data_IF_031665385612
#
_entry.id   IF_031665385612
#
_cell.length_a   1.000
_cell.length_b   1.000
_cell.length_c   1.000
_cell.angle_alpha   90.00
_cell.angle_beta   90.00
_cell.angle_gamma   90.00
#
_symmetry.space_group_name_H-M   'P 1'
#
loop_
_entity.id
_entity.type
_entity.pdbx_description
1 polymer ?
#
# COMPACT_ATOMS: atom_id res chain seq x y z
N UNK A 1 -26.16 19.19 -1.35
CA UNK A 1 -25.59 18.19 -0.62
C UNK A 1 -24.44 19.25 0.07
N UNK A 2 -24.47 19.94 1.12
CA UNK A 2 -23.45 20.44 2.07
C UNK A 2 -22.38 19.43 2.92
N UNK A 3 -21.07 19.15 2.64
CA UNK A 3 -20.41 18.33 3.34
C UNK A 3 -19.88 19.32 4.35
N UNK A 4 -20.55 19.02 5.56
CA UNK A 4 -20.07 19.16 6.68
C UNK A 4 -18.73 18.82 7.15
N UNK A 5 -17.79 20.05 7.04
CA UNK A 5 -16.60 19.99 7.55
C UNK A 5 -16.52 19.42 9.08
N UNK A 6 -16.95 18.62 9.59
CA UNK A 6 -16.87 18.37 10.77
C UNK A 6 -14.88 18.00 11.07
N UNK A 7 -14.37 18.81 11.22
CA UNK A 7 -13.33 18.38 12.83
C UNK A 7 -11.81 18.65 12.01
N UNK A 8 -10.98 19.33 11.64
CA UNK A 8 -9.77 19.77 11.35
C UNK A 8 -9.01 19.22 12.52
N UNK A 9 -7.98 18.19 12.66
CA UNK A 9 -6.96 18.39 13.95
C UNK A 9 -6.52 16.72 13.77
N UNK A 10 -6.93 15.57 13.59
CA UNK A 10 -6.35 14.07 14.21
C UNK A 10 -5.60 13.45 12.82
N UNK A 11 -4.31 12.94 12.44
CA UNK A 11 -4.12 12.17 11.30
C UNK A 11 -4.39 11.02 11.61
N UNK A 12 -5.06 10.65 12.45
CA UNK A 12 -5.40 8.86 12.43
C UNK A 12 -6.69 8.80 12.20
N UNK A 13 -8.34 9.45 12.27
CA UNK A 13 -8.93 9.40 12.23
C UNK A 13 -9.80 8.89 10.87
N UNK A 14 -8.94 9.62 9.74
CA UNK A 14 -8.84 9.05 8.26
C UNK A 14 -8.33 7.81 8.24
N UNK A 15 -7.10 7.79 8.99
CA UNK A 15 -6.25 5.94 8.59
C UNK A 15 -7.58 4.68 8.85
N UNK A 16 -8.17 5.20 10.58
CA UNK A 16 -9.47 4.80 11.13
C UNK A 16 -10.55 4.35 10.22
N UNK A 17 -10.98 5.19 9.36
CA UNK A 17 -12.12 5.33 8.49
C UNK A 17 -11.74 4.51 7.24
N UNK A 18 -10.43 4.64 6.29
CA UNK A 18 -10.11 3.84 5.23
C UNK A 18 -9.89 2.38 5.74
N UNK A 19 -9.82 2.06 6.82
CA UNK A 19 -9.25 0.64 7.54
C UNK A 19 -10.67 0.43 7.64
N UNK A 20 -11.24 0.62 8.08
CA UNK A 20 -12.82 0.14 8.29
C UNK A 20 -13.60 -0.01 6.94
N UNK A 21 -13.53 1.12 6.15
CA UNK A 21 -13.97 0.99 4.64
C UNK A 21 -13.19 -0.70 3.98
N UNK A 22 -12.13 -0.59 3.93
CA UNK A 22 -11.06 -1.68 3.88
C UNK A 22 -11.47 -3.20 4.18
N UNK A 23 -11.83 -3.12 5.50
CA UNK A 23 -12.68 -4.24 6.26
C UNK A 23 -13.74 -4.50 5.78
N UNK A 24 -14.49 -4.20 5.44
CA UNK A 24 -16.11 -4.02 5.25
C UNK A 24 -16.06 -4.48 3.48
N UNK A 25 -15.31 -4.02 2.51
CA UNK A 25 -14.73 -4.12 1.00
C UNK A 25 -14.45 -5.60 1.33
N UNK A 26 -13.41 -6.33 2.29
CA UNK A 26 -13.06 -7.77 2.59
C UNK A 26 -14.13 -8.67 2.57
N UNK A 27 -15.38 -8.23 3.93
CA UNK A 27 -16.43 -9.03 3.93
C UNK A 27 -17.19 -8.83 2.65
N UNK A 28 -17.63 -8.37 1.88
CA UNK A 28 -18.14 -7.90 0.71
C UNK A 28 -17.89 -9.25 -0.30
N UNK A 29 -16.02 -8.90 -0.76
CA UNK A 29 -15.60 -10.07 -1.04
C UNK A 29 -15.64 -11.08 -1.02
N UNK A 30 -15.31 -11.15 0.38
CA UNK A 30 -15.26 -12.96 0.99
C UNK A 30 -16.74 -13.69 1.16
N UNK A 31 -17.57 -12.85 1.54
CA UNK A 31 -18.80 -13.47 0.77
C UNK A 31 -19.71 -13.79 -0.71
N UNK A 32 -19.29 -12.67 -1.42
CA UNK A 32 -19.18 -12.79 -2.86
C UNK A 32 -18.51 -14.26 -2.97
N UNK A 33 -16.68 -14.30 -2.87
CA UNK A 33 -16.48 -15.68 -3.27
C UNK A 33 -16.83 -16.89 -2.33
N UNK A 34 -17.54 -17.06 -1.36
CA UNK A 34 -18.56 -17.98 -0.99
C UNK A 34 -19.46 -18.43 -1.41
N UNK A 35 -20.28 -17.32 -1.89
CA UNK A 35 -21.55 -17.08 -2.80
C UNK A 35 -21.49 -17.83 -3.87
N UNK A 36 -20.31 -17.52 -4.85
CA UNK A 36 -19.66 -18.15 -6.31
C UNK A 36 -19.35 -19.72 -5.84
N UNK A 37 -18.76 -20.23 -4.67
CA UNK A 37 -18.40 -21.83 -4.45
C UNK A 37 -19.57 -21.91 -4.41
N UNK A 38 -20.70 -21.87 -3.57
CA UNK A 38 -22.35 -22.31 -2.80
C UNK A 38 -22.66 -22.58 -4.61
N UNK A 39 -23.09 -21.41 -5.15
CA UNK A 39 -23.57 -21.34 -6.66
C UNK A 39 -23.06 -22.32 -7.75
N UNK A 40 -21.41 -22.87 -7.50
CA UNK A 40 -21.25 -24.19 -7.95
C UNK A 40 -21.12 -25.19 -7.78
N UNK A 41 -21.49 -25.66 -6.37
CA UNK A 41 -21.80 -26.69 -5.76
C UNK A 41 -23.22 -27.32 -6.36
N UNK A 42 -24.30 -26.17 -6.42
CA UNK A 42 -25.34 -26.59 -7.40
C UNK A 42 -25.80 -25.88 -8.47
N UNK A 43 -24.83 -26.18 -9.39
CA UNK A 43 -24.80 -26.02 -10.67
C UNK A 43 -23.31 -26.48 -11.20
N UNK A 44 -23.00 -26.06 -12.71
CA UNK A 44 -21.44 -26.10 -13.53
C UNK A 44 -21.17 -24.67 -12.92
N UNK A 45 -19.26 -25.09 -13.28
CA UNK A 45 -18.32 -24.09 -12.62
C UNK A 45 -18.45 -23.16 -14.48
N UNK A 46 -18.87 -23.30 -15.43
CA UNK A 46 -19.03 -22.56 -16.48
C UNK A 46 -20.01 -21.31 -15.86
N UNK A 47 -21.65 -21.64 -15.27
CA UNK A 47 -22.33 -21.17 -14.85
C UNK A 47 -22.06 -20.31 -13.65
N UNK A 48 -21.18 -21.08 -12.69
CA UNK A 48 -20.46 -19.78 -11.50
C UNK A 48 -19.32 -18.81 -12.42
N UNK A 49 -18.85 -19.47 -13.61
CA UNK A 49 -17.86 -18.22 -13.80
C UNK A 49 -18.31 -16.93 -14.42
N UNK A 50 -19.53 -17.48 -15.31
CA UNK A 50 -20.69 -16.54 -16.27
C UNK A 50 -21.02 -15.68 -15.10
N UNK A 51 -22.06 -16.16 -13.99
CA UNK A 51 -22.52 -15.30 -12.72
C UNK A 51 -21.99 -14.61 -12.25
N UNK A 52 -20.79 -14.80 -11.73
CA UNK A 52 -20.02 -13.88 -10.94
C UNK A 52 -18.57 -13.26 -11.42
N UNK A 53 -19.03 -12.95 -12.97
CA UNK A 53 -17.68 -12.41 -13.83
C UNK A 53 -16.23 -12.57 -13.72
N UNK A 54 -15.63 -14.11 -13.21
CA UNK A 54 -14.35 -14.56 -13.24
C UNK A 54 -14.03 -15.67 -14.06
N UNK A 55 -12.85 -15.87 -14.12
CA UNK A 55 -12.66 -17.29 -14.91
C UNK A 55 -12.95 -18.60 -14.43
N UNK A 56 -12.95 -19.35 -14.77
CA UNK A 56 -13.43 -20.62 -14.61
C UNK A 56 -11.63 -21.25 -13.48
N UNK A 57 -10.87 -20.77 -14.03
CA UNK A 57 -9.53 -21.28 -12.86
C UNK A 57 -9.73 -20.63 -11.40
N UNK A 58 -10.64 -19.52 -11.24
CA UNK A 58 -10.78 -18.65 -9.80
C UNK A 58 -11.59 -19.09 -8.75
N UNK A 59 -12.74 -19.85 -9.31
CA UNK A 59 -13.32 -20.65 -8.30
C UNK A 59 -12.44 -22.01 -8.16
N UNK A 60 -11.96 -22.61 -8.78
CA UNK A 60 -10.98 -23.44 -8.65
C UNK A 60 -10.27 -23.32 -6.96
N UNK A 61 -9.18 -22.14 -7.65
CA UNK A 61 -8.20 -21.74 -6.77
C UNK A 61 -8.82 -20.93 -5.43
N UNK A 62 -10.28 -20.39 -5.39
CA UNK A 62 -10.67 -20.30 -4.01
C UNK A 62 -11.23 -21.62 -3.47
N UNK A 63 -11.31 -22.70 -3.95
CA UNK A 63 -11.56 -24.49 -3.67
C UNK A 63 -10.51 -24.66 -3.07
N UNK A 64 -9.72 -24.52 -3.61
CA UNK A 64 -8.32 -25.33 -2.80
C UNK A 64 -7.70 -24.50 -1.67
N UNK A 65 -8.02 -23.15 -1.85
CA UNK A 65 -7.76 -22.52 -0.44
C UNK A 65 -8.49 -22.64 0.40
N UNK A 66 -10.53 -23.05 0.44
CA UNK A 66 -10.96 -23.43 1.68
C UNK A 66 -10.48 -24.58 2.19
N UNK A 67 -10.31 -25.61 1.32
CA UNK A 67 -9.86 -26.73 1.81
C UNK A 67 -8.51 -26.92 2.32
N UNK A 68 -7.19 -25.88 2.02
CA UNK A 68 -6.29 -25.94 2.79
C UNK A 68 -6.23 -25.03 4.40
N UNK A 69 -7.49 -24.05 4.28
CA UNK A 69 -7.33 -23.00 5.67
C UNK A 69 -8.81 -22.51 5.74
N UNK A 70 -9.60 -23.49 6.14
CA UNK A 70 -11.12 -23.76 6.02
C UNK A 70 -12.05 -22.29 5.78
N UNK A 71 -12.94 -22.15 6.50
CA UNK A 71 -13.71 -20.96 5.64
C UNK A 71 -13.25 -19.79 5.77
N UNK A 72 -11.54 -19.36 6.04
CA UNK A 72 -10.80 -18.16 6.33
C UNK A 72 -10.31 -17.83 5.25
N UNK A 73 -9.90 -19.18 4.31
CA UNK A 73 -9.23 -19.60 3.33
C UNK A 73 -10.00 -18.62 1.92
N UNK A 74 -11.12 -18.27 2.02
CA UNK A 74 -11.02 -17.14 0.52
C UNK A 74 -11.13 -15.89 0.68
N UNK A 75 -10.66 -15.49 2.04
CA UNK A 75 -10.60 -14.47 2.08
C UNK A 75 -9.79 -13.78 1.87
N UNK A 76 -9.97 -12.47 0.88
CA UNK A 76 -8.90 -11.86 0.56
C UNK A 76 -7.70 -11.11 1.43
N UNK A 77 -6.75 -11.68 1.04
CA UNK A 77 -5.32 -10.94 1.84
C UNK A 77 -5.07 -9.78 1.34
N UNK A 78 -4.17 -8.87 2.42
CA UNK A 78 -3.62 -7.95 1.78
C UNK A 78 -2.76 -7.89 0.46
N UNK A 79 -2.87 -6.88 -0.85
CA UNK A 79 -1.93 -7.32 -2.00
C UNK A 79 -0.97 -6.45 -1.69
N UNK A 80 -0.53 -5.58 -0.77
CA UNK A 80 0.84 -5.19 -0.43
C UNK A 80 1.76 -6.05 -0.58
N UNK A 81 3.38 -5.57 -0.81
CA UNK A 81 4.20 -6.24 -0.68
C UNK A 81 4.77 -6.75 0.90
N UNK A 82 5.14 -8.33 1.01
CA UNK A 82 5.12 -8.00 2.23
C UNK A 82 7.13 -7.64 2.69
N UNK A 83 7.95 -7.61 1.62
CA UNK A 83 8.67 -6.17 2.00
C UNK A 83 8.45 -5.25 1.07
N UNK A 84 8.48 -4.11 1.75
CA UNK A 84 8.51 -2.87 1.05
C UNK A 84 10.01 -2.70 1.58
N UNK A 85 10.87 -2.20 -0.14
CA UNK A 85 11.87 -1.51 -0.05
C UNK A 85 12.19 -0.18 0.61
N UNK A 86 12.65 -0.50 1.67
CA UNK A 86 13.52 0.82 2.19
C UNK A 86 14.43 1.60 1.84
N UNK A 87 14.13 2.71 1.30
CA UNK A 87 15.66 3.81 1.10
C UNK A 87 16.44 3.85 2.20
N UNK A 88 17.24 3.48 1.87
CA UNK A 88 18.35 3.01 2.91
C UNK A 88 19.69 4.54 2.18
N UNK A 89 19.49 5.54 2.63
CA UNK A 89 21.11 6.81 2.76
C UNK A 89 21.76 6.58 3.71
N UNK A 90 22.84 6.52 3.74
CA UNK A 90 24.21 7.08 4.73
C UNK A 90 23.53 7.98 5.78
N UNK A 91 23.93 7.51 7.16
CA UNK A 91 23.26 8.43 8.18
C UNK A 91 23.91 9.94 7.81
N UNK A 92 24.99 10.36 7.45
CA UNK A 92 25.60 11.31 7.63
C UNK A 92 25.29 12.23 6.73
N UNK A 93 25.25 11.85 5.42
CA UNK A 93 23.91 12.28 4.50
C UNK A 93 22.80 13.04 4.75
N UNK A 94 21.99 12.19 5.75
CA UNK A 94 20.90 12.27 6.52
C UNK A 94 20.82 13.86 7.39
N UNK A 95 22.13 13.12 7.95
CA UNK A 95 22.30 14.27 8.98
C UNK A 95 22.99 16.27 8.23
N UNK A 96 23.49 15.69 7.06
CA UNK A 96 24.04 17.03 6.35
C UNK A 96 22.89 17.63 5.80
N UNK A 97 22.01 16.43 4.94
CA UNK A 97 21.01 17.66 4.57
C UNK A 97 20.35 18.51 5.52
N UNK A 98 19.63 18.07 7.04
CA UNK A 98 18.91 18.20 7.81
C UNK A 98 19.66 19.96 8.55
N UNK A 99 21.32 19.39 8.82
CA UNK A 99 21.88 20.46 9.16
C UNK A 99 22.06 21.97 7.90
N UNK A 100 22.26 21.31 6.65
CA UNK A 100 21.89 22.20 5.85
C UNK A 100 20.22 23.20 5.30
N UNK A 101 19.46 22.24 5.96
CA UNK A 101 17.78 22.95 6.33
C UNK A 101 17.71 23.94 7.65
N UNK A 102 17.98 23.08 8.57
CA UNK A 102 18.42 24.31 9.51
C UNK A 102 18.95 25.75 9.94
N UNK A 103 20.19 25.46 9.15
CA UNK A 103 20.60 26.62 8.84
C UNK A 103 20.81 27.67 8.09
N UNK A 104 20.30 26.70 6.62
CA UNK A 104 19.50 28.14 5.63
C UNK A 104 18.03 27.39 5.48
N UNK A 105 16.86 27.54 6.07
CA UNK A 105 15.73 27.74 6.05
C UNK A 105 14.72 27.76 4.85
N UNK A 106 15.63 29.12 3.84
CA UNK A 106 15.15 28.89 2.91
C UNK A 106 15.17 28.05 1.64
N UNK A 107 16.36 27.55 1.44
CA UNK A 107 17.18 27.10 0.42
C UNK A 107 16.15 26.25 -0.01
N UNK A 108 16.10 26.00 -1.72
CA UNK A 108 15.24 24.91 -2.24
C UNK A 108 16.05 23.67 -2.06
N UNK A 109 15.28 22.54 -2.42
CA UNK A 109 15.82 21.46 -3.17
C UNK A 109 17.39 20.92 -4.36
N UNK A 110 17.18 22.31 -4.98
CA UNK A 110 18.43 21.98 -5.85
C UNK A 110 19.36 22.69 -5.37
N UNK A 111 19.04 23.92 -4.57
CA UNK A 111 20.54 24.27 -3.75
C UNK A 111 20.90 23.80 -2.97
N UNK A 112 19.87 22.65 -2.18
CA UNK A 112 20.85 21.91 -1.92
C UNK A 112 21.74 20.59 -1.92
N UNK A 113 21.41 20.24 -2.37
CA UNK A 113 21.81 19.84 -4.15
C UNK A 113 23.38 19.96 -4.37
N UNK A 114 23.50 21.14 -4.70
CA UNK A 114 24.76 21.64 -5.35
C UNK A 114 25.62 22.07 -4.36
N UNK A 115 25.09 21.99 -2.97
CA UNK A 115 26.16 22.28 -1.79
C UNK A 115 26.49 20.50 -1.33
N UNK A 116 25.58 19.60 -1.14
CA UNK A 116 25.41 18.36 -0.83
C UNK A 116 26.59 17.45 -1.68
N UNK A 117 26.62 18.05 -3.26
CA UNK A 117 27.47 17.18 -3.90
C UNK A 117 28.73 16.84 -3.25
N UNK A 118 29.82 18.13 -3.80
CA UNK A 118 31.06 18.49 -3.50
C UNK A 118 31.30 17.27 -1.61
N UNK A 119 30.48 17.51 -0.91
CA UNK A 119 30.29 17.00 0.19
C UNK A 119 30.36 15.79 0.93
N UNK A 120 29.33 15.22 -0.84
CA UNK A 120 29.43 13.87 -0.65
C UNK A 120 30.46 13.16 -0.75
N UNK A 121 31.42 14.07 -2.40
CA UNK A 121 32.42 13.30 -3.39
C UNK A 121 33.68 13.40 -2.37
N UNK A 122 34.00 14.41 -1.36
CA UNK A 122 34.64 14.41 -0.97
C UNK A 122 34.60 13.35 0.46
N UNK A 123 33.61 12.82 0.66
CA UNK A 123 33.70 11.45 1.70
C UNK A 123 33.53 10.16 0.87
N UNK A 124 33.06 10.17 -0.22
CA UNK A 124 32.87 9.40 -0.73
C UNK A 124 31.78 9.05 -0.74
N UNK A 125 30.78 9.57 -0.38
CA UNK A 125 29.39 8.83 -0.49
C UNK A 125 28.50 9.09 -1.21
N UNK A 126 27.63 8.29 -1.81
CA UNK A 126 26.51 8.03 -2.77
C UNK A 126 25.45 10.12 -2.73
N UNK A 127 25.54 10.54 -3.47
CA UNK A 127 24.98 11.71 -3.45
C UNK A 127 23.46 11.51 -4.07
N UNK A 128 22.06 11.86 -2.93
CA UNK A 128 21.04 11.26 -3.10
C UNK A 128 20.60 12.33 -4.62
N UNK A 129 19.85 12.29 -5.68
CA UNK A 129 19.03 13.02 -6.23
C UNK A 129 18.10 14.10 -5.59
N UNK A 130 18.24 15.09 -6.68
CA UNK A 130 16.98 16.51 -6.05
C UNK A 130 16.04 15.75 -5.87
N UNK A 131 15.29 14.66 -6.43
CA UNK A 131 13.99 14.45 -5.88
C UNK A 131 13.96 13.61 -4.78
N UNK A 132 14.92 13.25 -4.21
CA UNK A 132 15.07 12.27 -2.80
C UNK A 132 15.65 13.27 -1.65
N UNK A 133 16.10 14.68 -1.78
CA UNK A 133 16.13 15.60 -1.13
C UNK A 133 15.04 16.48 -1.00
N UNK A 134 13.94 16.62 -1.63
CA UNK A 134 12.92 17.03 -1.61
C UNK A 134 11.68 16.18 -0.21
#
# INVERSE_FOLDING_TARGET
MQMQHLMVGYPKYYQTADYALRLSVMADIATMRMKALHFWDKHDISAASEAFGVSCRTPYWWRQLLNKGGPEGPIPHSKAPLVRRKKHWHPDVLKEIRRLRTELPNLGKEQIFVRLKPWCAQRHLTCPSVSTIG
#
